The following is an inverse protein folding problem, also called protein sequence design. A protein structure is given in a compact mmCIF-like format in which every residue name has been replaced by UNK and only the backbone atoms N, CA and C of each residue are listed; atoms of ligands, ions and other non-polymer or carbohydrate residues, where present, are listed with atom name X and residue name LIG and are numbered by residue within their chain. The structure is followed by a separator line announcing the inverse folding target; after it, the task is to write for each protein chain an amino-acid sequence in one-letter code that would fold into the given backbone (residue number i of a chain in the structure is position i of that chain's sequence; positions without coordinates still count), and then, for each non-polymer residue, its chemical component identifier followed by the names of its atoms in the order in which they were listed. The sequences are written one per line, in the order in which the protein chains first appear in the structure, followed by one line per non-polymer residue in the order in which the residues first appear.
data_IF_065309659367
#
_entry.id   IF_065309659367
#
_cell.length_a   1.000
_cell.length_b   1.000
_cell.length_c   1.000
_cell.angle_alpha   90.00
_cell.angle_beta   90.00
_cell.angle_gamma   90.00
#
_symmetry.space_group_name_H-M   'P 1'
#
loop_
_entity.id
_entity.type
_entity.pdbx_description
1 polymer ?
#
# COMPACT_ATOMS: atom_id res chain seq x y z
N UNK A 1 63.85 14.96 35.57
CA UNK A 1 63.65 15.11 33.89
C UNK A 1 62.12 14.17 33.71
N UNK A 2 60.62 14.55 34.23
CA UNK A 2 60.06 13.82 33.89
C UNK A 2 58.82 13.88 32.81
N UNK A 3 58.40 11.84 32.98
CA UNK A 3 57.35 11.90 32.30
C UNK A 3 56.77 12.23 30.74
N UNK A 4 56.33 11.25 29.93
CA UNK A 4 54.77 10.88 29.52
C UNK A 4 55.34 9.51 28.30
N UNK A 5 54.77 8.85 28.52
CA UNK A 5 54.50 7.47 27.64
C UNK A 5 52.72 7.92 27.21
N UNK A 6 52.56 7.88 26.14
CA UNK A 6 50.94 8.74 25.99
C UNK A 6 50.57 7.02 25.43
N UNK A 7 49.82 6.06 26.49
CA UNK A 7 49.30 4.85 25.41
C UNK A 7 48.25 5.13 24.96
N UNK A 8 47.38 5.65 23.88
CA UNK A 8 46.37 5.73 23.02
C UNK A 8 45.48 4.71 22.88
N UNK A 9 44.13 4.44 23.92
CA UNK A 9 43.45 3.42 24.26
C UNK A 9 42.06 3.55 23.29
N UNK A 10 42.51 2.64 22.45
CA UNK A 10 41.43 2.82 21.62
C UNK A 10 39.86 2.62 21.65
N UNK A 11 39.23 3.24 22.28
CA UNK A 11 37.84 2.97 22.97
C UNK A 11 36.96 2.53 21.48
N UNK A 12 36.90 0.89 21.39
CA UNK A 12 36.21 0.22 20.65
C UNK A 12 34.57 0.09 20.95
N UNK A 13 33.64 1.19 20.31
CA UNK A 13 32.10 1.71 20.28
C UNK A 13 31.67 0.39 19.75
N UNK A 14 30.74 -0.38 20.44
CA UNK A 14 30.52 -1.69 20.39
C UNK A 14 28.71 -0.95 19.65
N UNK A 15 28.36 -0.65 18.26
CA UNK A 15 27.24 -0.46 17.72
C UNK A 15 26.69 -1.68 17.83
N UNK A 16 25.85 -1.49 18.87
CA UNK A 16 24.53 -2.16 19.30
C UNK A 16 23.60 -2.25 18.10
N UNK A 17 23.35 -3.17 16.97
CA UNK A 17 23.14 -2.93 15.94
C UNK A 17 21.47 -3.81 16.52
N UNK A 18 20.26 -2.86 16.72
CA UNK A 18 18.98 -3.10 17.30
C UNK A 18 18.50 -4.31 16.07
N UNK A 19 18.52 -5.31 16.14
CA UNK A 19 17.51 -6.34 14.93
C UNK A 19 15.94 -5.78 14.82
N UNK A 20 16.17 -5.74 13.50
CA UNK A 20 14.91 -5.00 12.80
C UNK A 20 13.61 -5.71 13.25
N UNK A 21 12.85 -5.33 13.83
CA UNK A 21 11.93 -6.06 14.40
C UNK A 21 10.49 -7.03 12.89
N UNK A 22 10.73 -7.98 12.70
CA UNK A 22 10.06 -8.49 11.65
C UNK A 22 8.37 -8.99 11.56
N UNK A 23 7.60 -7.78 12.32
CA UNK A 23 6.38 -8.17 12.40
C UNK A 23 5.58 -7.67 11.15
N UNK A 24 5.24 -8.53 10.87
CA UNK A 24 4.07 -8.62 9.27
C UNK A 24 3.00 -7.96 9.64
N UNK A 25 2.02 -8.52 11.00
CA UNK A 25 1.04 -7.74 11.05
C UNK A 25 1.43 -6.12 12.10
N UNK A 26 1.78 -6.10 12.42
CA UNK A 26 2.49 -4.50 13.20
C UNK A 26 2.63 -3.77 11.46
N UNK A 27 3.21 -4.04 10.81
CA UNK A 27 2.97 -3.29 9.26
C UNK A 27 1.87 -3.27 8.35
N UNK A 28 1.15 -4.82 8.41
CA UNK A 28 -0.30 -4.55 7.44
C UNK A 28 -1.04 -3.59 8.13
N UNK A 29 -1.32 -3.18 9.89
CA UNK A 29 -1.99 -2.42 10.60
C UNK A 29 -1.55 -1.12 10.22
N UNK A 30 -0.08 -0.98 10.27
CA UNK A 30 0.48 0.34 9.53
C UNK A 30 -0.04 0.81 7.93
N UNK A 31 -0.09 -0.06 6.92
CA UNK A 31 -1.05 0.06 5.87
C UNK A 31 -2.11 0.47 5.57
N UNK A 32 -2.94 -0.61 6.88
CA UNK A 32 -4.23 -0.35 6.51
C UNK A 32 -4.58 1.37 7.17
N UNK A 33 -4.15 1.73 8.13
CA UNK A 33 -4.08 3.47 8.30
C UNK A 33 -3.23 3.79 7.79
N UNK A 34 -2.60 3.89 6.67
CA UNK A 34 -2.30 4.63 5.61
C UNK A 34 -3.16 4.52 3.80
N UNK A 35 -3.85 3.42 4.10
CA UNK A 35 -4.51 3.84 2.94
C UNK A 35 -6.52 3.44 3.41
N UNK A 36 -6.81 3.50 4.02
CA UNK A 36 -7.81 3.56 4.78
C UNK A 36 -9.16 3.06 4.11
N UNK A 37 -8.36 1.98 3.17
CA UNK A 37 -10.14 1.64 2.14
C UNK A 37 -10.05 0.09 2.73
N UNK A 38 -9.55 -0.53 3.54
CA UNK A 38 -9.73 -2.07 3.86
C UNK A 38 -10.20 -2.73 4.96
N UNK A 39 -10.59 -2.04 5.88
CA UNK A 39 -11.62 -1.37 6.95
C UNK A 39 -12.80 -0.72 7.57
N UNK A 40 -13.77 -0.96 7.79
CA UNK A 40 -14.99 -0.49 7.34
C UNK A 40 -14.66 0.28 8.95
N UNK A 41 -14.01 0.34 9.65
CA UNK A 41 -14.09 1.43 11.38
C UNK A 41 -13.13 2.36 11.10
N UNK A 42 -12.27 1.83 9.50
CA UNK A 42 -11.20 3.42 9.69
C UNK A 42 -12.03 4.76 8.63
N UNK A 43 -11.78 5.82 9.11
CA UNK A 43 -12.92 7.17 8.68
C UNK A 43 -11.44 8.01 7.81
N UNK A 44 -12.52 8.20 6.37
CA UNK A 44 -11.67 9.49 6.07
C UNK A 44 -11.66 10.33 6.87
N UNK A 45 -10.38 11.45 6.85
CA UNK A 45 -10.92 13.13 7.10
C UNK A 45 -12.29 13.64 6.61
N UNK A 46 -13.24 14.20 7.78
CA UNK A 46 -13.99 14.75 6.56
C UNK A 46 -14.04 16.80 7.28
N UNK A 47 -13.04 16.57 7.92
CA UNK A 47 -12.63 18.17 8.61
C UNK A 47 -11.28 18.44 8.50
N UNK A 48 -10.85 19.73 8.91
CA UNK A 48 -9.37 20.45 9.46
C UNK A 48 -8.47 19.47 10.35
N UNK A 49 -9.50 19.19 11.43
CA UNK A 49 -8.91 18.52 12.53
C UNK A 49 -8.40 17.46 12.48
N UNK A 50 -9.37 16.69 11.46
CA UNK A 50 -9.24 15.26 10.90
C UNK A 50 -7.97 15.37 10.42
N UNK A 51 -7.88 16.32 9.50
CA UNK A 51 -7.14 16.00 8.15
C UNK A 51 -5.70 16.42 8.92
N UNK A 52 -5.24 17.50 9.90
CA UNK A 52 -4.19 17.64 10.20
C UNK A 52 -3.10 16.29 11.05
N UNK A 53 -4.27 16.26 12.00
CA UNK A 53 -4.05 14.77 12.44
C UNK A 53 -3.81 13.68 11.46
N UNK A 54 -4.21 13.25 10.22
CA UNK A 54 -3.65 12.20 9.36
C UNK A 54 -2.28 12.47 8.90
N UNK A 55 -2.20 14.07 9.19
CA UNK A 55 -1.22 14.66 7.32
C UNK A 55 0.18 14.02 9.00
N UNK A 56 -0.26 14.21 9.89
CA UNK A 56 1.01 14.39 10.78
C UNK A 56 1.31 12.67 11.09
N UNK A 57 0.35 11.85 11.33
CA UNK A 57 0.76 10.05 11.20
C UNK A 57 1.19 9.60 10.31
N UNK A 58 1.01 10.62 9.01
CA UNK A 58 1.81 10.18 7.89
C UNK A 58 2.99 9.37 7.84
N UNK A 59 4.09 10.51 8.60
CA UNK A 59 5.75 10.06 8.81
C UNK A 59 5.68 9.09 9.22
N UNK A 60 5.16 8.55 10.60
CA UNK A 60 5.83 7.72 11.17
C UNK A 60 4.98 6.47 10.57
N UNK A 61 3.70 6.14 9.47
CA UNK A 61 3.09 4.79 9.02
C UNK A 61 4.36 4.46 7.76
N UNK A 62 4.39 5.69 7.31
CA UNK A 62 5.69 5.23 6.20
C UNK A 62 6.51 5.08 6.97
N UNK A 63 7.33 5.48 7.99
CA UNK A 63 8.66 4.83 8.51
C UNK A 63 8.35 3.40 8.56
N UNK A 64 7.10 3.18 9.19
CA UNK A 64 6.52 1.39 9.79
C UNK A 64 6.64 0.66 8.75
N UNK A 65 6.34 1.11 7.40
CA UNK A 65 6.33 0.15 6.03
C UNK A 65 7.73 -0.08 5.39
N UNK A 66 8.42 1.34 5.30
CA UNK A 66 9.80 1.73 5.03
C UNK A 66 11.19 0.70 5.84
N UNK A 67 10.94 1.06 6.98
CA UNK A 67 11.78 -0.09 7.66
C UNK A 67 11.35 -1.83 7.47
N UNK A 68 10.47 -2.09 7.47
CA UNK A 68 10.21 -3.54 7.26
C UNK A 68 10.53 -3.82 6.01
N UNK A 69 10.09 -3.26 5.00
CA UNK A 69 10.64 -3.57 3.50
C UNK A 69 11.91 -3.73 2.99
N UNK A 70 12.72 -2.60 3.65
CA UNK A 70 14.34 -2.72 3.35
C UNK A 70 14.79 -3.46 4.00
N UNK A 71 14.30 -3.80 5.76
CA UNK A 71 15.20 -4.71 6.73
C UNK A 71 14.91 -6.30 6.74
N UNK A 72 13.33 -7.13 6.04
CA UNK A 72 12.49 -7.96 6.22
C UNK A 72 11.85 -8.35 4.65
N UNK A 73 12.32 -7.55 3.76
CA UNK A 73 11.74 -8.22 2.68
C UNK A 73 12.79 -8.87 1.66
N UNK A 74 12.87 -9.91 0.85
CA UNK A 74 13.82 -10.37 -0.03
C UNK A 74 14.10 -8.82 -1.34
N UNK A 75 15.06 -8.81 -2.03
CA UNK A 75 15.32 -7.76 -2.83
C UNK A 75 14.46 -7.13 -3.24
N UNK A 76 13.55 -7.72 -4.33
CA UNK A 76 12.75 -7.92 -5.48
C UNK A 76 11.61 -6.87 -4.76
N UNK A 77 10.73 -7.82 -3.56
CA UNK A 77 9.95 -7.35 -2.65
C UNK A 77 9.89 -6.13 -2.06
N UNK A 78 11.02 -5.89 -1.96
CA UNK A 78 11.36 -4.51 -1.14
C UNK A 78 11.41 -3.67 -1.77
N UNK A 79 12.12 -3.47 -3.08
CA UNK A 79 12.31 -2.29 -4.27
C UNK A 79 10.53 -2.47 -4.78
N UNK A 80 10.05 -3.40 -4.93
CA UNK A 80 8.42 -3.07 -5.52
C UNK A 80 7.37 -2.43 -4.18
N UNK A 81 7.70 -2.84 -2.77
CA UNK A 81 7.10 -2.23 -1.91
C UNK A 81 7.56 -0.67 -1.66
N UNK A 82 8.68 -0.60 -1.90
CA UNK A 82 9.21 1.12 -1.52
C UNK A 82 8.58 2.16 -2.68
N UNK A 83 8.32 1.53 -3.95
CA UNK A 83 7.99 2.07 -4.97
C UNK A 83 6.91 2.43 -4.65
N UNK A 84 5.49 1.65 -4.28
CA UNK A 84 4.19 1.92 -3.81
C UNK A 84 4.03 2.37 -2.42
N UNK A 85 5.06 2.44 -1.93
CA UNK A 85 5.04 3.55 -0.48
C UNK A 85 5.44 4.95 -0.75
N UNK A 86 6.46 5.09 -1.94
CA UNK A 86 6.78 6.16 -2.42
C UNK A 86 5.46 6.71 -2.90
N UNK A 87 4.82 6.29 -3.53
CA UNK A 87 3.91 6.88 -4.49
C UNK A 87 2.72 7.42 -3.46
N UNK A 88 2.15 6.06 -2.52
CA UNK A 88 1.66 6.41 -1.40
C UNK A 88 1.80 8.03 -0.49
N UNK A 89 3.06 7.62 -0.70
CA UNK A 89 3.94 9.02 0.60
C UNK A 89 3.56 10.32 -0.63
N UNK A 90 3.69 10.41 -1.68
CA UNK A 90 3.68 11.63 -2.70
C UNK A 90 2.39 11.99 -2.48
N UNK A 91 1.28 11.20 -2.83
CA UNK A 91 -0.12 11.54 -3.59
C UNK A 91 -0.53 12.12 -1.57
N UNK A 92 -0.19 11.43 -0.77
CA UNK A 92 -0.69 11.75 0.62
C UNK A 92 -0.20 13.08 1.10
N UNK A 93 1.10 13.22 0.80
CA UNK A 93 1.47 14.61 1.26
C UNK A 93 1.28 15.94 0.06
N UNK A 94 0.42 15.46 -1.15
CA UNK A 94 0.01 16.40 -2.18
C UNK A 94 -1.86 16.65 -1.52
N UNK A 95 -2.45 15.62 -1.52
CA UNK A 95 -3.43 15.94 0.07
C UNK A 95 -3.17 16.90 0.95
N UNK A 96 -2.39 16.70 1.56
CA UNK A 96 -1.97 17.09 3.22
C UNK A 96 -1.37 18.80 2.32
N UNK A 97 -1.59 18.93 1.43
CA UNK A 97 -1.12 20.26 0.84
C UNK A 97 -2.54 21.33 1.07
N UNK A 98 -1.80 22.90 1.23
CA UNK A 98 -3.57 23.52 1.37
C UNK A 98 -4.22 23.65 0.12
N UNK A 99 -3.94 23.23 -1.26
CA UNK A 99 -4.52 22.95 -2.34
C UNK A 99 -5.28 22.05 -2.64
N UNK A 100 -4.94 20.60 -2.33
CA UNK A 100 -5.94 19.53 -2.08
C UNK A 100 -6.80 18.98 -1.48
N UNK A 101 -6.11 19.97 -0.22
CA UNK A 101 -7.03 19.85 1.37
C UNK A 101 -8.55 19.28 1.07
N UNK A 102 -8.97 20.52 0.20
CA UNK A 102 -10.58 20.38 -0.17
C UNK A 102 -10.88 19.13 -0.69
N UNK A 103 -10.41 18.87 -1.94
CA UNK A 103 -10.58 17.62 -2.27
C UNK A 103 -10.82 16.26 -1.59
N UNK A 104 -9.78 16.16 -0.61
CA UNK A 104 -9.77 14.81 0.51
C UNK A 104 -10.50 14.97 1.39
N UNK A 105 -10.69 16.10 1.34
CA UNK A 105 -12.01 16.34 2.63
C UNK A 105 -13.62 15.53 1.84
N UNK A 106 -14.08 15.84 0.65
CA UNK A 106 -14.78 15.53 0.02
C UNK A 106 -15.02 14.19 -0.37
N UNK A 107 -13.55 13.87 -0.32
CA UNK A 107 -13.57 12.15 -0.64
C UNK A 107 -13.65 11.20 0.50
N UNK A 108 -13.43 12.19 1.85
CA UNK A 108 -13.68 11.54 2.47
C UNK A 108 -15.42 11.41 3.01
N UNK A 109 -16.26 12.86 2.44
CA UNK A 109 -17.36 13.25 3.05
C UNK A 109 -18.11 11.52 2.37
N UNK A 110 -17.61 11.32 0.82
CA UNK A 110 -17.83 10.16 -0.15
C UNK A 110 -17.56 8.99 0.46
N UNK A 111 -16.68 8.95 0.64
CA UNK A 111 -16.12 6.92 0.95
C UNK A 111 -16.69 6.66 2.39
N UNK A 112 -17.19 7.75 3.29
CA UNK A 112 -17.70 7.72 4.64
C UNK A 112 -19.22 7.67 4.68
N UNK A 113 -19.60 7.70 3.56
CA UNK A 113 -21.49 7.67 3.44
C UNK A 113 -21.43 5.67 3.13
N UNK A 114 -20.04 5.28 2.72
CA UNK A 114 -20.66 3.72 2.41
C UNK A 114 -19.21 3.24 2.74
N UNK A 115 -18.64 3.04 4.05
CA UNK A 115 -17.64 1.76 4.66
C UNK A 115 -17.78 0.86 4.01
N UNK A 116 -18.53 0.12 4.40
CA UNK A 116 -18.87 -1.38 4.05
C UNK A 116 -18.21 -1.77 2.39
N UNK A 117 -18.89 -0.76 1.79
CA UNK A 117 -18.87 -1.01 0.00
C UNK A 117 -17.51 -0.82 -0.10
N UNK A 118 -17.04 -0.05 0.11
CA UNK A 118 -15.70 0.14 -0.23
C UNK A 118 -14.70 -1.18 0.78
N UNK A 119 -15.04 -1.47 1.36
CA UNK A 119 -14.10 -2.05 2.20
C UNK A 119 -14.36 -3.56 1.93
N UNK A 120 -15.56 -3.94 1.21
CA UNK A 120 -15.68 -5.02 0.18
C UNK A 120 -15.18 -5.27 -0.82
N UNK A 121 -14.99 -4.13 -1.28
CA UNK A 121 -14.19 -4.19 -2.70
C UNK A 121 -12.71 -4.02 -2.16
N UNK A 122 -11.85 -3.17 -1.30
CA UNK A 122 -10.79 -3.91 -1.16
C UNK A 122 -10.31 -5.17 -0.66
N UNK A 123 -11.65 -5.99 0.37
CA UNK A 123 -11.20 -7.28 0.87
C UNK A 123 -11.12 -8.25 -0.83
N UNK A 124 -11.94 -7.75 -1.71
CA UNK A 124 -11.81 -8.96 -2.58
C UNK A 124 -10.22 -8.68 -3.05
N UNK A 125 -9.89 -7.78 -3.49
CA UNK A 125 -8.71 -7.52 -4.23
C UNK A 125 -7.89 -8.19 -3.63
N UNK A 126 -7.91 -8.01 -1.72
CA UNK A 126 -6.25 -8.25 -1.06
C UNK A 126 -6.87 -10.10 -0.72
N UNK A 127 -7.93 -10.57 -1.07
CA UNK A 127 -8.18 -12.04 -1.29
C UNK A 127 -7.71 -12.58 -2.42
N UNK A 128 -8.09 -11.61 -3.33
CA UNK A 128 -7.09 -12.49 -4.93
C UNK A 128 -5.54 -12.25 -4.19
N UNK A 129 -5.14 -11.07 -3.66
CA UNK A 129 -3.77 -11.39 -3.83
C UNK A 129 -3.03 -12.51 -2.87
N UNK A 130 -3.72 -13.11 -1.48
CA UNK A 130 -3.55 -13.93 -1.06
C UNK A 130 -3.54 -15.51 -1.49
N UNK A 131 -4.76 -15.72 -2.55
CA UNK A 131 -4.37 -16.96 -3.10
C UNK A 131 -3.23 -16.65 -4.48
N UNK A 132 -3.42 -15.24 -5.52
CA UNK A 132 -2.44 -15.29 -6.50
C UNK A 132 -0.86 -16.00 -6.15
N UNK A 133 -0.58 -16.30 -4.67
CA UNK A 133 1.20 -16.35 -4.59
C UNK A 133 0.84 -17.95 -4.56
N UNK A 134 -0.37 -18.94 -4.49
CA UNK A 134 -0.21 -20.41 -4.54
C UNK A 134 -0.82 -20.73 -5.68
N UNK A 135 -0.38 -19.66 -7.19
CA UNK A 135 -1.13 -20.30 -8.50
C UNK A 135 0.36 -21.51 -8.71
N UNK A 136 -0.12 -22.43 -9.40
CA UNK A 136 1.14 -23.10 -9.76
C UNK A 136 1.86 -22.40 -10.68
N UNK A 137 1.48 -21.91 -11.81
CA UNK A 137 2.36 -21.34 -12.78
C UNK A 137 2.60 -19.85 -12.33
N UNK A 138 3.83 -20.00 -12.16
CA UNK A 138 4.47 -18.63 -11.79
C UNK A 138 4.37 -17.47 -12.07
N UNK A 139 4.62 -17.39 -13.66
CA UNK A 139 5.06 -16.63 -14.62
C UNK A 139 3.68 -15.71 -14.91
N UNK A 140 2.83 -16.06 -14.40
CA UNK A 140 0.99 -15.45 -14.52
C UNK A 140 1.07 -14.77 -13.13
N UNK A 141 1.41 -14.87 -12.09
CA UNK A 141 0.99 -14.12 -10.66
C UNK A 141 1.14 -13.03 -10.74
N UNK A 142 2.36 -12.08 -11.18
CA UNK A 142 2.12 -11.28 -11.64
C UNK A 142 1.26 -10.65 -12.36
N UNK A 143 1.37 -10.87 -13.42
CA UNK A 143 -0.18 -10.64 -14.33
C UNK A 143 -1.23 -10.53 -13.99
N UNK A 144 -1.52 -11.43 -12.70
CA UNK A 144 -2.94 -11.94 -12.24
C UNK A 144 -3.33 -10.46 -11.30
N UNK A 145 -2.36 -10.09 -10.63
CA UNK A 145 -1.92 -9.29 -9.09
C UNK A 145 -2.28 -8.08 -10.20
N UNK A 146 -1.98 -7.55 -11.37
CA UNK A 146 -1.94 -6.46 -12.33
C UNK A 146 -3.57 -6.39 -12.38
N UNK A 147 -4.11 -7.74 -12.85
CA UNK A 147 -5.62 -7.70 -13.56
C UNK A 147 -6.48 -7.40 -12.45
N UNK A 148 -5.92 -8.19 -11.32
CA UNK A 148 -7.00 -8.01 -10.23
C UNK A 148 -7.00 -6.44 -9.47
N UNK A 149 -5.84 -5.50 -9.66
CA UNK A 149 -5.52 -4.18 -9.47
C UNK A 149 -6.67 -3.04 -10.24
N UNK A 150 -6.69 -3.77 -11.52
CA UNK A 150 -7.33 -2.71 -12.59
C UNK A 150 -9.15 -3.01 -12.38
N UNK A 151 -9.19 -4.63 -11.99
CA UNK A 151 -10.64 -4.69 -11.86
C UNK A 151 -11.06 -4.27 -10.45
N UNK A 152 -9.96 -4.27 -9.44
CA UNK A 152 -10.32 -3.09 -8.02
C UNK A 152 -10.90 -1.56 -8.72
N UNK A 153 -9.52 -1.24 -9.00
CA UNK A 153 -9.90 0.38 -9.71
C UNK A 153 -11.45 0.79 -10.11
N UNK A 154 -11.24 0.05 -11.52
CA UNK A 154 -12.38 -0.14 -11.94
C UNK A 154 -14.10 -0.50 -11.00
N UNK A 155 -14.24 -1.61 -9.99
CA UNK A 155 -14.68 -1.51 -9.19
C UNK A 155 -15.27 -0.46 -8.12
N UNK A 156 -14.36 0.65 -7.49
CA UNK A 156 -14.06 1.44 -7.14
C UNK A 156 -14.73 2.84 -7.72
N UNK A 157 -14.57 2.82 -8.98
CA UNK A 157 -14.54 4.26 -9.58
C UNK A 157 -16.17 4.04 -10.24
N UNK A 158 -16.96 2.60 -10.43
CA UNK A 158 -18.15 2.96 -10.93
C UNK A 158 -18.93 3.04 -9.20
N UNK A 159 -18.24 2.26 -8.15
CA UNK A 159 -19.11 3.18 -6.77
C UNK A 159 -19.40 4.51 -6.81
N UNK A 160 -18.13 4.83 -7.32
CA UNK A 160 -18.14 6.47 -7.32
C UNK A 160 -18.97 7.58 -7.81
N UNK A 161 -19.02 7.10 -9.12
CA UNK A 161 -19.88 7.52 -10.00
C UNK A 161 -21.42 7.26 -9.80
N UNK A 162 -21.36 6.36 -9.08
CA UNK A 162 -23.31 6.07 -8.73
C UNK A 162 -23.43 7.22 -7.49
N UNK A 163 -22.12 6.95 -6.16
CA UNK A 163 -22.97 7.63 -5.21
C UNK A 163 -22.25 8.99 -4.70
N UNK A 164 -20.77 9.05 -5.69
CA UNK A 164 -20.75 10.88 -5.40
C UNK A 164 -19.58 11.23 -6.86
N UNK A 165 -20.81 11.36 -7.59
CA UNK A 165 -20.12 12.12 -9.21
C UNK A 165 -19.19 12.76 -9.08
N UNK A 166 -19.17 13.88 -8.72
CA UNK A 166 -18.86 15.30 -8.43
C UNK A 166 -17.59 14.60 -7.87
N UNK A 167 -16.81 13.57 -7.15
CA UNK A 167 -15.41 13.50 -6.56
C UNK A 167 -14.93 12.37 -7.36
N UNK A 168 -15.08 11.87 -8.42
CA UNK A 168 -14.72 11.03 -9.52
C UNK A 168 -13.15 11.17 -9.77
N UNK A 169 -12.63 12.51 -10.38
CA UNK A 169 -11.56 12.77 -10.78
C UNK A 169 -10.09 12.76 -9.63
N UNK A 170 -11.18 13.16 -8.31
CA UNK A 170 -10.48 13.52 -7.15
C UNK A 170 -10.35 11.96 -6.63
N UNK A 171 -10.76 11.17 -6.25
CA UNK A 171 -10.81 9.75 -6.21
C UNK A 171 -9.97 8.95 -7.30
N UNK A 172 -10.04 9.14 -8.42
CA UNK A 172 -9.09 8.24 -9.47
C UNK A 172 -7.84 9.46 -9.43
N UNK A 173 -7.31 10.33 -9.44
CA UNK A 173 -6.10 10.75 -9.02
C UNK A 173 -5.87 10.38 -7.80
N UNK A 174 -6.36 10.18 -6.68
CA UNK A 174 -6.06 9.27 -5.59
C UNK A 174 -5.39 7.81 -5.64
N UNK A 175 -6.38 6.85 -6.17
CA UNK A 175 -5.78 5.64 -6.83
C UNK A 175 -4.32 5.64 -7.84
N UNK A 176 -4.37 6.50 -8.80
CA UNK A 176 -3.67 6.04 -10.15
C UNK A 176 -2.76 6.60 -9.37
N UNK A 177 -2.38 8.09 -8.07
CA UNK A 177 -1.26 8.64 -7.28
C UNK A 177 -0.75 7.41 -6.17
N UNK A 178 -1.41 6.45 -5.68
CA UNK A 178 -1.47 5.06 -4.90
C UNK A 178 -0.16 4.40 -5.65
N UNK A 179 -0.87 3.63 -6.79
CA UNK A 179 -0.70 2.42 -7.64
C UNK A 179 0.93 2.87 -8.94
N UNK A 180 0.04 4.08 -9.84
CA UNK A 180 0.85 4.02 -10.76
C UNK A 180 2.52 3.87 -11.17
N UNK A 181 3.12 3.91 -10.05
CA UNK A 181 4.64 4.13 -9.87
C UNK A 181 4.55 2.55 -9.87
N UNK A 182 3.90 1.95 -9.07
CA UNK A 182 4.25 0.40 -9.08
C UNK A 182 4.09 -0.49 -10.02
N UNK A 183 2.79 -0.17 -10.50
CA UNK A 183 1.95 -0.78 -11.81
C UNK A 183 3.03 -0.41 -13.05
N UNK A 184 3.48 0.47 -12.85
CA UNK A 184 4.69 0.16 -14.15
C UNK A 184 5.64 -0.04 -13.99
N UNK A 185 6.07 -0.40 -12.88
CA UNK A 185 7.33 -1.14 -12.28
C UNK A 185 7.22 -2.35 -13.11
N UNK A 186 6.13 -2.97 -12.61
CA UNK A 186 5.58 -4.86 -12.73
C UNK A 186 5.04 -5.15 -13.35
N UNK A 187 3.78 -4.31 -14.23
CA UNK A 187 2.75 -4.43 -14.74
C UNK A 187 2.78 -4.75 -16.13
N UNK A 188 4.07 -4.51 -16.92
CA UNK A 188 4.20 -3.86 -18.39
C UNK A 188 3.07 -3.77 -18.89
N UNK A 189 2.75 -4.79 -20.22
CA UNK A 189 1.58 -4.60 -20.81
C UNK A 189 -0.42 -4.58 -20.01
N UNK A 190 0.30 -5.59 -19.21
CA UNK A 190 -1.17 -5.67 -18.45
C UNK A 190 -1.30 -4.42 -17.86
N UNK A 191 -2.44 -3.81 -18.55
CA UNK A 191 -2.72 -2.57 -18.20
C UNK A 191 -4.25 -2.07 -18.37
N UNK A 192 -4.89 -1.16 -17.97
CA UNK A 192 -6.26 -1.04 -17.71
C UNK A 192 -6.93 -0.71 -18.90
N UNK A 193 -6.23 -0.42 -20.30
CA UNK A 193 -6.54 -0.70 -21.67
C UNK A 193 -6.38 -1.93 -22.51
N UNK A 194 -5.45 -2.76 -21.86
CA UNK A 194 -4.73 -4.21 -22.74
C UNK A 194 -5.97 -4.89 -22.69
N UNK A 195 -6.92 -5.94 -23.82
CA UNK A 195 -7.20 -6.54 -23.29
C UNK A 195 -6.62 -8.40 -22.71
N UNK A 196 -5.40 -8.04 -22.08
CA UNK A 196 -4.78 -9.08 -21.85
C UNK A 196 -5.53 -9.31 -20.53
N UNK A 197 -6.28 -8.70 -19.90
CA UNK A 197 -6.57 -8.88 -18.33
C UNK A 197 -7.86 -10.06 -18.53
N UNK A 198 -8.43 -9.68 -20.19
CA UNK A 198 -10.19 -10.62 -20.23
C UNK A 198 -10.07 -11.98 -19.58
N UNK A 199 -8.93 -12.66 -20.21
CA UNK A 199 -8.54 -14.41 -20.59
C UNK A 199 -7.98 -14.53 -19.12
N UNK A 200 -6.67 -13.91 -18.35
CA UNK A 200 -6.17 -13.98 -17.51
C UNK A 200 -6.65 -13.98 -16.04
N UNK A 201 -7.74 -12.74 -15.86
CA UNK A 201 -8.15 -12.96 -14.21
C UNK A 201 -8.73 -13.70 -14.29
N UNK A 202 -9.85 -14.53 -14.81
CA UNK A 202 -10.25 -15.81 -14.94
C UNK A 202 -9.44 -16.87 -13.86
N UNK A 203 -8.23 -16.92 -14.01
CA UNK A 203 -7.42 -18.09 -13.27
C UNK A 203 -6.96 -17.32 -11.96
N UNK A 204 -7.31 -16.67 -11.81
CA UNK A 204 -7.18 -16.37 -9.95
C UNK A 204 -7.68 -16.94 -9.51
N UNK A 205 -7.23 -17.78 -8.13
CA UNK A 205 -7.10 -18.92 -7.66
C UNK A 205 -8.43 -17.87 -6.45
N UNK A 206 -9.25 -18.78 -5.92
CA UNK A 206 -10.36 -18.97 -4.83
C UNK A 206 -9.88 -18.97 -3.70
N UNK A 207 -9.42 -17.59 -2.91
CA UNK A 207 -9.35 -17.68 -1.35
C UNK A 207 -10.24 -17.54 -0.18
N UNK A 208 -10.35 -19.63 0.22
CA UNK A 208 -11.88 -19.82 0.94
C UNK A 208 -11.56 -19.31 2.56
N UNK A 209 -10.74 -19.11 3.26
CA UNK A 209 -9.96 -18.49 4.35
C UNK A 209 -10.38 -17.42 4.65
N UNK A 210 -10.16 -17.14 6.07
CA UNK A 210 -10.03 -15.77 6.60
C UNK A 210 -9.14 -14.56 5.87
N UNK A 211 -9.00 -13.64 6.01
CA UNK A 211 -7.76 -12.77 6.13
C UNK A 211 -6.64 -12.99 6.44
N UNK A 212 -5.60 -13.22 6.24
CA UNK A 212 -4.14 -12.99 7.57
C UNK A 212 -3.77 -12.02 7.50
N UNK A 213 -3.71 -11.21 6.54
CA UNK A 213 -3.48 -9.46 6.36
C UNK A 213 -4.62 -8.70 5.68
N UNK A 214 -5.26 -7.46 6.11
CA UNK A 214 -6.03 -6.95 6.30
C UNK A 214 -5.43 -6.15 4.78
N UNK A 215 -4.30 -5.51 4.59
CA UNK A 215 -4.08 -4.90 4.02
C UNK A 215 -3.48 -6.11 3.19
N UNK A 216 -3.54 -5.30 1.32
CA UNK A 216 -2.60 -5.83 0.37
C UNK A 216 -1.32 -5.94 -0.17
N UNK A 217 -0.66 -5.08 1.16
CA UNK A 217 0.96 -5.41 0.89
C UNK A 217 1.49 -6.27 1.31
N UNK A 218 1.55 -7.16 2.14
CA UNK A 218 2.09 -8.45 2.44
C UNK A 218 1.29 -9.62 1.84
N UNK A 219 0.34 -9.29 1.10
CA UNK A 219 0.41 -10.68 -0.12
C UNK A 219 0.71 -10.25 -1.01
N UNK A 220 1.21 -9.00 -1.53
CA UNK A 220 1.71 -8.28 -3.00
C UNK A 220 3.03 -8.88 -2.61
N UNK A 221 3.95 -8.53 -1.67
CA UNK A 221 5.17 -9.06 -1.26
C UNK A 221 5.62 -10.40 -1.79
N UNK A 222 4.70 -11.10 -0.64
CA UNK A 222 4.82 -12.58 -1.26
C UNK A 222 4.45 -13.02 -2.27
N UNK A 223 3.60 -12.16 -3.40
CA UNK A 223 3.53 -12.85 -4.77
C UNK A 223 4.79 -12.12 -5.09
N UNK A 224 5.50 -11.25 -5.38
CA UNK A 224 7.02 -11.09 -5.87
C UNK A 224 7.50 -11.64 -5.52
N UNK A 225 7.55 -12.27 -4.00
CA UNK A 225 8.87 -13.31 -3.48
C UNK A 225 9.04 -14.84 -3.86
N UNK A 226 7.23 -14.71 -4.84
CA UNK A 226 7.20 -16.07 -5.26
C UNK A 226 7.80 -16.60 -6.58
N UNK A 227 8.18 -15.48 -7.42
CA UNK A 227 8.36 -15.96 -8.46
C UNK A 227 9.99 -15.64 -9.17
#
# INVERSE_FOLDING_TARGET
MMMMVTMLSSIITIVIATAAECDAKKVDKCMLEMTIIGDSRLRFPTNQTMMNDRCRQMRHLEHCVKDYSKNCLAERASQTVSVLIYGITKTNKAFCSKKRRPSYLRIGRCANSQPELFATIMNRMTKAFHAIKSHPKETIRIPLACCNYYQFKDSIMQLVEKICPNEYDDVETLLDGYANDVLNLICGDYTADSDKCDSIIMQTPEWKRPLTFKSFVIPLAQIIDSI
#
